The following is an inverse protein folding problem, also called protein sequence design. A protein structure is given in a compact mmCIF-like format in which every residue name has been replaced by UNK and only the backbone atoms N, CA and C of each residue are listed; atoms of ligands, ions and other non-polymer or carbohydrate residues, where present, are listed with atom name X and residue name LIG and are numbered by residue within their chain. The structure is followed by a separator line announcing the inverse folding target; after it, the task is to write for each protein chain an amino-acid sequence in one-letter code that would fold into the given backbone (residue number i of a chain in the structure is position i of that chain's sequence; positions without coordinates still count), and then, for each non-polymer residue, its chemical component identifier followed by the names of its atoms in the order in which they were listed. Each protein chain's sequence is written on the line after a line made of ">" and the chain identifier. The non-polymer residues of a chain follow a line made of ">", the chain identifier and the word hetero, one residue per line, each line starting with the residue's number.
data_IF_165433876896
#
_entry.id   IF_165433876896
#
_cell.length_a   1.000
_cell.length_b   1.000
_cell.length_c   1.000
_cell.angle_alpha   90.00
_cell.angle_beta   90.00
_cell.angle_gamma   90.00
#
_symmetry.space_group_name_H-M   'P 1'
#
loop_
_entity.id
_entity.type
_entity.pdbx_description
1 polymer ?
#
# COMPACT_ATOMS: atom_id res chain seq x y z
N UNK A 1 -2.15 -9.78 17.06
CA UNK A 1 -1.92 -10.81 16.47
C UNK A 1 -0.64 -11.14 15.42
N UNK A 2 0.05 -12.43 15.81
CA UNK A 2 1.57 -12.74 14.48
C UNK A 2 0.76 -13.36 13.53
N UNK A 3 -0.15 -12.29 12.34
CA UNK A 3 -0.18 -12.99 11.14
C UNK A 3 -0.31 -12.14 10.19
N UNK A 4 0.19 -12.62 9.19
CA UNK A 4 -0.19 -12.14 8.02
C UNK A 4 -1.31 -13.02 7.43
N UNK A 5 -2.72 -12.05 7.31
CA UNK A 5 -3.65 -13.18 6.93
C UNK A 5 -3.64 -12.77 5.12
N UNK A 6 -3.55 -14.00 4.98
CA UNK A 6 -4.49 -14.15 3.40
C UNK A 6 -5.35 -14.84 3.31
N UNK A 7 -6.82 -14.78 2.75
CA UNK A 7 -7.70 -16.00 2.97
C UNK A 7 -8.34 -16.12 1.41
N UNK A 8 -8.02 -15.59 0.38
CA UNK A 8 -8.45 -15.46 -0.89
C UNK A 8 -8.14 -16.61 -1.90
N UNK A 9 -8.13 -18.03 -1.91
CA UNK A 9 -7.35 -19.08 -2.57
C UNK A 9 -7.59 -18.61 -4.34
N UNK A 10 -8.51 -17.82 -4.62
CA UNK A 10 -8.28 -18.12 -5.83
C UNK A 10 -7.86 -16.46 -6.51
N UNK A 11 -7.40 -15.77 -6.05
CA UNK A 11 -7.22 -14.20 -5.80
C UNK A 11 -5.81 -14.25 -6.09
N UNK A 12 -4.72 -14.53 -5.53
CA UNK A 12 -3.15 -14.22 -5.87
C UNK A 12 -2.57 -14.96 -7.35
N UNK A 13 -3.30 -15.69 -7.75
CA UNK A 13 -2.26 -16.99 -8.94
C UNK A 13 -3.11 -16.15 -10.15
N UNK A 14 -4.30 -15.88 -10.42
CA UNK A 14 -4.92 -14.82 -11.18
C UNK A 14 -4.80 -14.04 -11.40
N UNK A 15 -4.32 -12.85 -10.32
CA UNK A 15 -3.86 -11.49 -9.95
C UNK A 15 -2.39 -11.51 -10.95
N UNK A 16 -1.77 -12.49 -10.53
CA UNK A 16 -0.46 -12.36 -10.73
C UNK A 16 -0.49 -12.74 -12.90
N UNK A 17 -1.09 -13.59 -13.01
CA UNK A 17 -1.26 -14.28 -13.98
C UNK A 17 -2.12 -12.31 -15.09
N UNK A 18 -2.28 -11.91 -14.37
CA UNK A 18 -3.11 -10.52 -15.23
C UNK A 18 -2.51 -9.42 -14.87
N UNK A 19 -1.52 -9.27 -13.73
CA UNK A 19 -1.66 -7.61 -13.49
C UNK A 19 -0.11 -7.83 -13.29
N UNK A 20 0.94 -8.92 -13.23
CA UNK A 20 2.19 -9.09 -13.09
C UNK A 20 2.87 -9.52 -12.15
N UNK A 21 4.08 -10.23 -11.40
CA UNK A 21 5.08 -10.38 -10.57
C UNK A 21 5.10 -9.01 -9.18
N UNK A 22 5.15 -8.06 -10.25
CA UNK A 22 5.62 -6.40 -9.37
C UNK A 22 4.39 -6.42 -8.45
N UNK A 23 2.91 -6.30 -9.33
CA UNK A 23 1.58 -6.46 -9.14
C UNK A 23 1.60 -6.91 -7.74
N UNK A 24 1.69 -8.00 -8.18
CA UNK A 24 1.56 -9.00 -6.89
C UNK A 24 2.40 -8.79 -5.58
N UNK A 25 3.63 -8.06 -6.02
CA UNK A 25 4.56 -7.86 -4.72
C UNK A 25 4.25 -6.60 -4.08
N UNK A 26 3.50 -5.63 -4.61
CA UNK A 26 2.79 -4.73 -4.29
C UNK A 26 1.87 -4.92 -2.95
N UNK A 27 0.80 -5.48 -3.58
CA UNK A 27 -0.06 -6.06 -2.68
C UNK A 27 0.42 -6.30 -1.53
N UNK A 28 1.38 -7.52 -1.51
CA UNK A 28 1.91 -8.29 -0.62
C UNK A 28 2.62 -6.94 0.21
N UNK A 29 3.71 -6.24 0.10
CA UNK A 29 4.49 -5.02 0.59
C UNK A 29 3.13 -4.22 1.17
N UNK A 30 2.06 -4.03 0.57
CA UNK A 30 0.73 -2.89 1.56
C UNK A 30 0.24 -4.20 2.54
N UNK A 31 -0.16 -5.00 2.82
CA UNK A 31 -0.54 -5.78 3.92
C UNK A 31 0.87 -6.38 4.42
N UNK A 32 2.24 -6.16 4.52
CA UNK A 32 3.34 -5.74 5.11
C UNK A 32 3.26 -4.90 6.07
N UNK A 33 2.87 -3.55 5.36
CA UNK A 33 2.46 -2.08 5.42
C UNK A 33 1.82 -2.32 7.25
N UNK A 34 1.15 -3.21 6.97
CA UNK A 34 -0.31 -3.54 7.77
C UNK A 34 0.88 -3.83 9.35
N UNK A 35 1.17 -4.86 8.80
CA UNK A 35 1.83 -5.70 9.99
C UNK A 35 3.06 -4.29 11.04
N UNK A 36 3.84 -3.75 9.90
CA UNK A 36 4.48 -2.61 10.60
C UNK A 36 3.58 -1.94 11.34
N UNK A 37 2.47 -1.09 10.70
CA UNK A 37 2.07 -0.56 11.60
C UNK A 37 1.63 -1.02 13.07
N UNK A 38 1.03 -2.30 13.02
CA UNK A 38 0.64 -3.09 14.30
C UNK A 38 1.75 -3.00 15.19
N UNK A 39 3.44 -3.38 14.76
CA UNK A 39 4.58 -3.91 15.28
C UNK A 39 4.60 -2.67 16.09
N UNK A 40 4.69 -1.45 15.55
CA UNK A 40 5.04 0.09 15.73
C UNK A 40 4.05 0.74 16.84
N UNK A 41 2.69 -0.19 16.86
CA UNK A 41 1.66 0.42 17.60
C UNK A 41 0.72 1.67 17.34
N UNK A 42 1.64 2.07 16.01
CA UNK A 42 0.50 2.97 15.03
C UNK A 42 -0.81 2.77 14.71
N UNK A 43 -1.17 1.21 14.54
CA UNK A 43 -2.52 1.12 14.42
C UNK A 43 -3.73 1.85 15.34
N UNK A 44 -3.47 1.91 16.62
CA UNK A 44 -4.70 2.26 17.48
C UNK A 44 -4.71 3.96 17.16
N UNK A 45 -3.86 4.44 16.67
CA UNK A 45 -4.00 6.04 16.66
C UNK A 45 -4.06 6.74 15.66
N UNK A 46 -5.01 5.63 14.64
CA UNK A 46 -5.93 6.00 13.07
C UNK A 46 -7.07 6.23 13.50
N UNK A 47 -7.82 6.99 13.31
CA UNK A 47 -9.12 7.41 13.56
C UNK A 47 -10.23 7.12 12.93
N UNK A 48 -9.62 6.70 11.34
CA UNK A 48 -10.37 6.22 10.00
C UNK A 48 -9.68 5.34 9.47
N UNK A 49 -10.09 3.71 8.47
CA UNK A 49 -9.18 3.22 7.76
C UNK A 49 -8.60 3.40 7.07
N UNK A 50 -8.74 4.43 6.45
CA UNK A 50 -8.23 5.35 5.36
C UNK A 50 -7.06 5.63 5.75
N UNK A 51 -6.83 6.18 7.03
CA UNK A 51 -5.66 6.30 7.35
C UNK A 51 -4.43 5.48 7.50
N UNK A 52 -4.69 4.10 7.66
CA UNK A 52 -4.39 2.80 7.60
C UNK A 52 -3.73 2.48 6.08
N UNK A 53 -4.59 2.52 5.61
CA UNK A 53 -4.74 2.43 3.87
C UNK A 53 -3.90 3.08 3.40
N UNK A 54 -3.88 4.56 3.60
CA UNK A 54 -2.55 5.20 2.81
C UNK A 54 -1.23 4.92 3.74
N UNK A 55 -1.32 4.95 5.03
CA UNK A 55 0.19 5.09 5.19
C UNK A 55 0.74 3.40 4.91
N UNK A 56 0.10 2.72 4.85
CA UNK A 56 0.26 0.99 4.33
C UNK A 56 0.49 1.04 2.64
N UNK A 57 -0.19 2.02 1.63
CA UNK A 57 0.57 2.29 0.57
C UNK A 57 2.06 2.85 0.65
N UNK A 58 2.36 3.74 1.53
CA UNK A 58 3.44 4.40 1.64
C UNK A 58 4.49 3.56 2.08
N UNK A 59 4.43 2.29 2.95
CA UNK A 59 5.28 1.33 3.13
C UNK A 59 5.59 0.47 1.76
N UNK A 60 4.41 0.40 0.95
CA UNK A 60 5.04 -0.34 -0.10
C UNK A 60 5.59 0.38 -1.05
N UNK A 61 5.55 1.43 -1.46
CA UNK A 61 5.61 2.40 -2.23
C UNK A 61 7.34 2.69 -2.16
N UNK A 62 7.87 3.09 -0.19
CA UNK A 62 9.09 2.81 0.43
C UNK A 62 10.00 1.33 0.01
N UNK A 63 9.40 -0.18 -0.01
CA UNK A 63 9.88 -1.07 -0.52
C UNK A 63 10.16 -0.79 -1.82
N UNK A 64 9.51 -0.13 -2.79
CA UNK A 64 9.56 -0.62 -3.92
C UNK A 64 10.54 0.33 -4.44
N UNK A 65 10.31 1.24 -4.00
CA UNK A 65 11.91 2.45 -3.98
C UNK A 65 12.98 2.07 -3.68
N UNK A 66 13.22 1.22 -2.65
CA UNK A 66 14.30 0.33 -2.19
C UNK A 66 14.35 -0.78 -3.36
N UNK A 67 13.92 -1.24 -4.07
CA UNK A 67 14.01 -2.62 -5.06
C UNK A 67 14.63 -2.09 -6.21
N UNK A 68 13.62 -0.82 -6.46
CA UNK A 68 14.52 -0.23 -7.72
C UNK A 68 16.21 0.56 -7.41
N UNK A 69 16.02 0.80 -6.54
CA UNK A 69 17.73 0.91 -6.08
C UNK A 69 18.36 -0.41 -6.07
N UNK A 70 17.91 -1.72 -5.80
CA UNK A 70 18.90 -2.17 -5.85
C UNK A 70 18.64 -2.66 -7.28
N UNK A 71 18.07 -2.19 -8.11
CA UNK A 71 18.02 -2.84 -9.67
C UNK A 71 17.14 -4.67 -9.65
N UNK A 72 16.16 -4.46 -8.54
CA UNK A 72 15.70 -5.64 -8.65
C UNK A 72 14.15 -5.93 -9.33
N UNK A 73 14.13 -4.32 -9.82
CA UNK A 73 12.73 -4.21 -10.73
C UNK A 73 12.66 -5.07 -12.27
N UNK A 74 12.16 -5.30 -12.87
CA UNK A 74 11.86 -5.11 -14.48
C UNK A 74 11.44 -3.91 -15.02
N UNK A 75 11.81 -4.02 -16.10
CA UNK A 75 11.26 -2.95 -17.32
C UNK A 75 9.93 -2.64 -16.91
N UNK A 76 8.78 -3.65 -16.67
CA UNK A 76 7.14 -3.58 -16.19
C UNK A 76 7.06 -3.08 -15.12
N UNK A 77 7.72 -2.83 -13.99
CA UNK A 77 7.79 -2.96 -12.61
C UNK A 77 7.03 -1.58 -12.15
N UNK A 78 7.17 -0.49 -12.95
CA UNK A 78 6.55 0.67 -12.70
C UNK A 78 4.91 1.00 -12.87
N UNK A 79 4.61 0.05 -14.60
CA UNK A 79 3.54 0.14 -14.86
C UNK A 79 2.03 -1.05 -13.98
N UNK A 80 3.03 -2.00 -13.83
CA UNK A 80 2.44 -3.01 -12.96
C UNK A 80 2.35 -2.57 -11.37
N UNK A 81 3.32 -1.73 -11.18
CA UNK A 81 2.88 -1.11 -9.36
C UNK A 81 1.81 -0.33 -9.45
N UNK A 82 2.07 0.94 -10.77
CA UNK A 82 1.13 1.62 -10.70
C UNK A 82 -0.59 0.77 -11.16
N UNK A 83 -0.83 0.01 -11.60
CA UNK A 83 -1.82 -0.87 -11.91
C UNK A 83 -2.30 -1.75 -10.85
N UNK A 84 -1.35 -2.02 -9.74
CA UNK A 84 -2.01 -2.84 -8.60
C UNK A 84 -2.41 -1.78 -7.50
N UNK A 85 -1.94 -0.47 -7.22
CA UNK A 85 -2.90 0.39 -6.71
C UNK A 85 -3.88 0.94 -7.20
N UNK A 86 -3.90 1.26 -7.80
CA UNK A 86 -4.89 1.79 -9.11
C UNK A 86 -6.39 0.73 -8.75
N UNK A 87 -5.84 -0.89 -8.94
CA UNK A 87 -7.00 -2.15 -9.43
C UNK A 87 -7.85 -1.76 -8.19
N UNK A 88 -7.48 -1.78 -7.28
CA UNK A 88 -7.95 -1.60 -5.60
C UNK A 88 -8.31 -0.40 -4.84
N UNK A 89 -8.17 0.69 -5.58
CA UNK A 89 -8.61 2.21 -5.56
C UNK A 89 -10.11 2.28 -5.42
N UNK A 90 -10.82 2.92 -4.43
CA UNK A 90 -12.44 3.20 -4.62
C UNK A 90 -12.64 4.33 -5.48
N UNK A 91 -14.17 4.13 -5.73
CA UNK A 91 -14.13 4.94 -6.46
C UNK A 91 -14.89 6.45 -5.78
N UNK A 92 -14.64 7.54 -6.50
CA UNK A 92 -14.81 9.17 -6.27
C UNK A 92 -16.07 8.86 -4.83
N UNK A 93 -16.00 9.54 -4.01
CA UNK A 93 -17.16 9.61 -3.10
C UNK A 93 -17.39 8.52 -2.12
N UNK A 94 -16.33 7.32 -2.35
CA UNK A 94 -16.46 6.68 -0.73
C UNK A 94 -16.15 7.86 0.23
N UNK A 95 -17.49 7.84 1.31
CA UNK A 95 -16.76 8.88 2.44
C UNK A 95 -15.28 7.82 3.44
N UNK A 96 -14.90 8.87 3.60
CA UNK A 96 -13.11 8.66 4.59
C UNK A 96 -13.48 8.18 5.46
N UNK A 97 -15.07 8.08 6.51
CA UNK A 97 -15.48 7.56 7.86
C UNK A 97 -16.11 5.93 7.38
N UNK A 98 -15.95 5.38 5.67
CA UNK A 98 -16.41 4.05 5.36
C UNK A 98 -15.63 2.96 5.99
N UNK A 99 -15.50 2.04 6.77
CA UNK A 99 -14.67 1.01 7.39
C UNK A 99 -14.00 0.39 6.58
N UNK A 100 -14.63 0.38 5.17
CA UNK A 100 -13.90 -0.24 4.08
C UNK A 100 -12.94 0.56 3.15
N UNK A 101 -13.40 1.37 3.30
CA UNK A 101 -12.41 2.96 2.43
C UNK A 101 -11.11 2.54 2.34
N UNK A 102 -10.58 2.36 1.16
CA UNK A 102 -8.97 2.17 0.73
C UNK A 102 -8.24 3.47 -0.15
N UNK A 103 -9.18 4.62 0.04
CA UNK A 103 -8.59 5.72 -0.80
C UNK A 103 -9.44 6.03 -2.51
N UNK A 104 -8.78 6.61 -2.90
CA UNK A 104 -9.08 7.43 -4.05
C UNK A 104 -7.59 6.90 -4.57
N UNK A 105 -7.82 6.32 -6.18
CA UNK A 105 -6.63 5.97 -6.99
C UNK A 105 -5.29 7.10 -6.96
N UNK A 106 -5.81 8.44 -6.60
CA UNK A 106 -4.93 9.43 -6.90
C UNK A 106 -4.25 9.73 -5.23
N UNK A 107 -4.95 9.84 -4.03
CA UNK A 107 -4.43 9.34 -2.72
C UNK A 107 -3.59 8.32 -3.19
N UNK A 108 -4.07 6.84 -3.11
CA UNK A 108 -2.87 6.33 -2.91
C UNK A 108 -1.74 5.56 -3.91
N UNK A 109 -1.77 6.68 -5.08
CA UNK A 109 -0.59 6.64 -5.42
C UNK A 109 0.05 8.08 -5.05
N UNK A 110 -0.28 8.66 -4.47
CA UNK A 110 0.06 9.92 -3.54
C UNK A 110 0.91 9.63 -2.91
N UNK A 111 0.39 8.62 -1.64
CA UNK A 111 0.88 8.02 -0.74
C UNK A 111 2.41 7.07 -1.18
N UNK A 112 1.61 5.74 -2.13
CA UNK A 112 2.83 5.13 -2.64
C UNK A 112 4.20 5.90 -3.21
N UNK A 113 4.13 6.82 -3.76
CA UNK A 113 5.02 7.90 -4.55
C UNK A 113 5.88 8.39 -3.78
N UNK A 114 4.95 8.93 -2.46
CA UNK A 114 5.73 9.46 -1.47
C UNK A 114 6.59 8.39 -0.47
N UNK A 115 6.51 7.23 -0.23
CA UNK A 115 7.23 6.37 -0.06
C UNK A 115 8.36 5.46 -0.69
N UNK A 116 8.42 5.40 -2.44
CA UNK A 116 9.03 5.04 -2.92
C UNK A 116 10.30 6.49 -3.08
N UNK A 117 10.16 7.34 -2.26
CA UNK A 117 10.97 8.84 -2.85
C UNK A 117 11.74 9.21 -1.76
N UNK A 118 10.65 8.59 -0.63
CA UNK A 118 11.42 9.32 0.44
C UNK A 118 11.79 8.30 1.88
N UNK A 119 11.44 7.00 1.13
CA UNK A 119 11.41 6.31 2.52
C UNK A 119 10.20 5.80 3.26
N UNK A 120 10.59 4.39 3.94
CA UNK A 120 10.01 3.63 5.47
C UNK A 120 9.81 5.02 6.39
N UNK A 121 10.81 5.29 6.55
CA UNK A 121 10.63 6.20 8.20
C UNK A 121 10.07 7.85 7.71
N UNK A 122 9.94 7.78 6.48
CA UNK A 122 9.36 9.26 5.97
C UNK A 122 7.45 8.65 6.31
N UNK A 123 7.29 7.36 5.77
CA UNK A 123 5.76 6.87 6.39
C UNK A 123 5.33 7.02 7.87
N UNK A 124 6.25 6.82 8.75
CA UNK A 124 5.89 7.15 10.31
C UNK A 124 6.03 8.70 10.39
N UNK A 125 6.04 9.76 9.94
CA UNK A 125 6.29 11.00 10.34
C UNK A 125 5.50 11.97 9.45
N UNK A 126 5.28 11.55 8.20
CA UNK A 126 4.30 12.40 7.79
C UNK A 126 3.54 12.01 7.30
N UNK A 127 3.42 10.85 6.76
CA UNK A 127 1.98 10.58 6.92
C UNK A 127 1.66 9.49 8.45
N UNK A 128 1.91 9.82 9.28
CA UNK A 128 1.61 9.94 10.55
C UNK A 128 -0.18 9.53 10.50
N UNK A 129 -0.28 8.89 11.66
CA UNK A 129 -1.78 8.92 12.10
C UNK A 129 -2.54 10.30 11.83
N UNK A 130 -3.55 10.49 11.32
CA UNK A 130 -4.19 11.37 11.16
C UNK A 130 -4.01 12.25 9.39
N UNK A 131 -3.82 11.74 8.83
CA UNK A 131 -3.75 12.05 7.40
C UNK A 131 -4.42 11.09 6.58
N UNK A 132 -5.67 12.41 5.52
CA UNK A 132 -6.61 11.67 5.16
C UNK A 132 -6.14 12.01 3.87
N UNK A 133 -5.07 12.51 2.93
CA UNK A 133 -5.64 13.12 1.72
C UNK A 133 -5.86 14.76 1.91
#
# INVERSE_FOLDING_TARGET
>A
DDFIAWDEPNFMLPYYEEMGDMATAVILAHEFGHGVQDRLGLSQEFELTIEAELQADCFAGAWAGWADQQGLLGREAVDQAINAVVSLADAPGVAFTDPDAHGTADERLDAFAFGADNGATACTQDLAPGFTG
#
